data_IF_257321517767
#
_entry.id   IF_257321517767
#
_cell.length_a   1.000
_cell.length_b   1.000
_cell.length_c   1.000
_cell.angle_alpha   90.00
_cell.angle_beta   90.00
_cell.angle_gamma   90.00
#
_symmetry.space_group_name_H-M   'P 1'
#
loop_
_entity.id
_entity.type
_entity.pdbx_description
1 polymer ?
#
# COMPACT_ATOMS: atom_id res chain seq x y z
N UNK A 1 -16.12 11.81 25.04
CA UNK A 1 -15.39 12.19 23.44
C UNK A 1 -14.26 13.26 23.61
N UNK A 2 -13.63 12.60 23.06
CA UNK A 2 -11.90 12.88 23.65
C UNK A 2 -10.70 12.38 22.83
N UNK A 3 -9.94 13.44 22.33
CA UNK A 3 -9.36 13.65 21.45
C UNK A 3 -9.45 13.06 20.07
N UNK A 4 -10.44 13.41 19.63
CA UNK A 4 -11.17 13.06 17.71
C UNK A 4 -10.91 14.13 16.96
N UNK A 5 -10.48 13.42 15.39
CA UNK A 5 -10.09 14.42 14.71
C UNK A 5 -11.21 14.70 14.01
N UNK A 6 -12.05 15.62 13.73
CA UNK A 6 -13.14 15.45 12.97
C UNK A 6 -12.69 16.51 11.70
N UNK A 7 -13.01 15.98 10.55
CA UNK A 7 -13.02 16.29 9.34
C UNK A 7 -14.48 16.37 8.31
N UNK A 8 -15.11 17.46 7.80
CA UNK A 8 -16.13 17.07 7.47
C UNK A 8 -15.78 16.89 5.55
N UNK A 9 -16.18 15.76 5.39
CA UNK A 9 -16.11 14.97 4.07
C UNK A 9 -16.53 15.87 3.05
N UNK A 10 -16.06 16.41 1.48
CA UNK A 10 -16.18 16.86 0.55
C UNK A 10 -18.17 17.67 0.12
N UNK A 11 -18.58 16.08 0.57
CA UNK A 11 -19.92 16.63 0.54
C UNK A 11 -20.90 16.97 1.56
N UNK A 12 -20.48 17.36 2.32
CA UNK A 12 -20.93 17.67 3.20
C UNK A 12 -21.14 19.51 3.02
N UNK A 13 -22.35 19.69 2.86
CA UNK A 13 -22.90 21.16 2.54
C UNK A 13 -22.81 22.09 3.54
N UNK A 14 -22.25 23.09 3.12
CA UNK A 14 -21.56 24.58 4.21
C UNK A 14 -23.28 25.12 4.51
N UNK A 15 -24.08 24.71 4.06
CA UNK A 15 -25.49 25.42 4.58
C UNK A 15 -26.27 23.95 5.45
N UNK A 16 -25.29 23.12 5.99
CA UNK A 16 -26.24 22.24 6.41
C UNK A 16 -25.87 23.22 8.11
N UNK A 17 -25.16 23.46 8.63
CA UNK A 17 -24.58 23.68 10.16
C UNK A 17 -23.37 22.28 10.71
N UNK A 18 -22.87 21.56 10.00
CA UNK A 18 -22.90 20.39 10.35
C UNK A 18 -21.28 19.83 9.99
N UNK A 19 -20.40 21.14 9.38
CA UNK A 19 -19.25 21.59 9.45
C UNK A 19 -18.29 20.88 10.72
N UNK A 20 -18.90 21.16 11.76
CA UNK A 20 -17.85 21.43 12.95
C UNK A 20 -18.97 20.69 13.99
N UNK A 21 -19.80 20.55 13.95
CA UNK A 21 -20.19 19.54 14.90
C UNK A 21 -19.75 18.15 15.70
N UNK A 22 -19.91 18.27 16.83
CA UNK A 22 -18.61 17.18 17.33
C UNK A 22 -20.10 15.82 17.73
N UNK A 23 -21.01 16.70 18.35
CA UNK A 23 -22.65 15.96 18.94
C UNK A 23 -23.19 16.63 18.84
N UNK A 24 -24.73 16.05 18.54
CA UNK A 24 -26.28 16.63 18.92
C UNK A 24 -26.52 15.83 20.10
N UNK A 25 -26.36 16.32 21.88
CA UNK A 25 -27.43 15.64 22.86
C UNK A 25 -29.08 15.60 22.24
N UNK A 26 -29.44 14.22 21.80
CA UNK A 26 -31.30 14.45 21.66
C UNK A 26 -31.72 13.62 23.03
N UNK A 27 -30.88 12.54 23.79
CA UNK A 27 -31.53 11.78 25.06
C UNK A 27 -31.45 13.11 26.08
N UNK A 28 -32.44 13.20 27.00
CA UNK A 28 -32.66 13.39 28.68
C UNK A 28 -31.90 12.21 29.23
N UNK A 29 -31.07 12.08 28.99
CA UNK A 29 -30.43 10.74 29.94
C UNK A 29 -28.88 11.46 30.11
N UNK A 30 -28.43 11.05 28.78
CA UNK A 30 -27.10 11.14 28.22
C UNK A 30 -26.58 12.83 29.13
N UNK A 31 -25.06 12.46 28.74
CA UNK A 31 -24.41 13.53 29.80
C UNK A 31 -22.88 13.27 29.07
N UNK A 32 -22.19 14.32 28.93
CA UNK A 32 -20.87 14.23 27.41
C UNK A 32 -19.69 14.64 28.54
N UNK A 33 -18.77 14.27 28.65
CA UNK A 33 -16.96 14.78 28.61
C UNK A 33 -16.82 14.80 27.18
N UNK A 34 -16.33 16.11 26.87
CA UNK A 34 -15.79 16.52 25.62
C UNK A 34 -14.90 17.05 25.41
N UNK A 35 -13.67 16.85 25.48
CA UNK A 35 -12.21 17.55 25.82
C UNK A 35 -11.02 17.55 24.61
N UNK A 36 -10.36 18.16 24.31
CA UNK A 36 -8.92 17.80 23.48
C UNK A 36 -9.85 17.62 21.95
N UNK A 37 -10.46 17.92 21.43
CA UNK A 37 -11.10 17.26 20.23
C UNK A 37 -10.94 18.17 19.19
N UNK A 38 -9.93 18.11 17.89
CA UNK A 38 -9.61 18.52 16.87
C UNK A 38 -10.69 19.05 15.73
N UNK A 39 -10.96 20.00 15.26
CA UNK A 39 -12.57 20.30 14.19
C UNK A 39 -11.45 21.12 13.01
N UNK A 40 -11.27 20.50 11.71
CA UNK A 40 -10.61 21.37 11.04
C UNK A 40 -11.70 22.33 10.13
N UNK A 41 -10.53 23.48 9.82
CA UNK A 41 -10.86 24.29 9.70
C UNK A 41 -11.88 25.52 10.54
N UNK A 42 -11.89 25.30 12.04
CA UNK A 42 -12.84 25.65 12.73
C UNK A 42 -11.84 26.00 13.93
N UNK A 43 -11.00 26.57 13.92
CA UNK A 43 -10.26 26.86 15.02
C UNK A 43 -10.96 27.46 16.57
N UNK A 44 -12.17 28.07 16.81
CA UNK A 44 -12.66 28.16 18.10
C UNK A 44 -12.97 27.24 18.38
N UNK A 45 -13.82 25.96 17.05
CA UNK A 45 -14.67 24.56 18.10
C UNK A 45 -13.08 24.20 18.61
N UNK A 46 -12.15 23.81 17.60
CA UNK A 46 -10.82 23.10 18.47
C UNK A 46 -10.49 23.60 19.93
N UNK A 47 -10.59 25.05 20.34
CA UNK A 47 -9.90 25.33 21.11
C UNK A 47 -10.68 25.88 22.07
N UNK A 48 -12.27 25.41 21.88
CA UNK A 48 -13.03 25.41 22.79
C UNK A 48 -14.56 24.32 22.08
N UNK A 49 -14.19 22.95 22.29
CA UNK A 49 -15.53 21.80 21.67
C UNK A 49 -16.74 22.16 22.21
N UNK A 50 -17.28 23.03 23.51
CA UNK A 50 -18.55 22.98 23.55
C UNK A 50 -18.66 24.72 23.03
N UNK A 51 -17.94 25.37 22.30
CA UNK A 51 -18.20 26.70 21.84
C UNK A 51 -18.72 26.78 20.38
N UNK A 52 -20.34 25.84 19.83
CA UNK A 52 -20.42 25.49 18.59
C UNK A 52 -20.26 24.12 18.22
N UNK A 53 -19.33 23.21 18.67
CA UNK A 53 -19.25 21.93 18.67
C UNK A 53 -19.97 21.34 19.29
N UNK A 54 -20.59 21.46 20.18
CA UNK A 54 -22.03 20.47 20.81
C UNK A 54 -23.43 21.44 20.47
N UNK A 55 -23.88 20.57 19.32
CA UNK A 55 -25.29 21.38 18.72
C UNK A 55 -26.97 21.19 19.11
N UNK A 56 -27.87 21.61 19.21
CA UNK A 56 -28.81 20.98 19.12
C UNK A 56 -29.91 22.69 19.60
N UNK A 57 -31.20 21.63 19.25
CA UNK A 57 -32.13 22.86 19.12
C UNK A 57 -32.70 23.58 20.33
N UNK A 58 -31.76 23.14 21.76
CA UNK A 58 -31.85 24.02 23.39
C UNK A 58 -30.62 24.60 23.87
N UNK A 59 -29.88 25.21 23.97
CA UNK A 59 -29.01 25.69 24.37
C UNK A 59 -28.76 25.71 25.96
N UNK A 60 -29.89 25.69 26.33
CA UNK A 60 -30.00 25.52 28.02
C UNK A 60 -29.61 23.90 28.32
N UNK A 61 -30.01 23.37 27.61
CA UNK A 61 -29.90 21.38 27.31
C UNK A 61 -28.31 21.28 27.31
N UNK A 62 -27.84 21.80 26.21
CA UNK A 62 -26.25 21.74 25.82
C UNK A 62 -25.15 22.12 27.48
N UNK A 63 -25.77 22.90 28.27
CA UNK A 63 -25.30 23.19 29.34
C UNK A 63 -25.38 22.13 30.35
N UNK A 64 -26.87 21.69 30.31
CA UNK A 64 -27.01 20.44 31.76
C UNK A 64 -25.89 19.08 31.02
N UNK A 65 -25.72 19.12 29.61
CA UNK A 65 -25.18 17.98 29.49
C UNK A 65 -23.96 17.80 29.67
N UNK A 66 -22.60 18.83 29.87
CA UNK A 66 -21.69 19.10 29.81
C UNK A 66 -21.18 18.32 31.47
N UNK A 67 -20.06 17.57 31.60
CA UNK A 67 -19.41 17.02 32.67
C UNK A 67 -18.27 17.78 33.01
N UNK A 68 -17.83 18.12 33.69
CA UNK A 68 -16.72 18.53 34.10
C UNK A 68 -15.25 17.87 34.07
N UNK A 69 -15.40 16.71 34.20
CA UNK A 69 -14.96 15.47 34.11
C UNK A 69 -15.09 14.23 33.61
N UNK A 70 -14.30 13.55 33.39
CA UNK A 70 -14.35 11.99 32.47
C UNK A 70 -15.03 11.01 33.51
N UNK A 71 -16.00 10.20 32.64
CA UNK A 71 -16.47 9.10 33.49
C UNK A 71 -15.27 8.02 33.31
N UNK A 72 -15.24 7.37 35.12
CA UNK A 72 -14.37 6.19 34.97
C UNK A 72 -14.23 5.59 33.63
N UNK A 73 -13.20 5.17 33.37
CA UNK A 73 -12.82 4.21 32.16
C UNK A 73 -11.24 4.02 32.61
N UNK A 74 -11.07 2.64 32.01
CA UNK A 74 -9.49 1.70 32.30
C UNK A 74 -8.34 3.24 31.46
N UNK A 75 -7.34 2.92 31.83
CA UNK A 75 -6.40 4.04 31.45
C UNK A 75 -6.21 2.79 29.86
N UNK A 76 -5.80 4.12 28.80
CA UNK A 76 -5.45 4.10 27.41
C UNK A 76 -4.70 4.52 26.87
N UNK A 77 -3.79 4.59 25.93
CA UNK A 77 -2.55 5.35 25.45
C UNK A 77 -3.62 6.23 24.78
N UNK A 78 -3.31 7.41 24.94
CA UNK A 78 -4.36 8.87 24.42
C UNK A 78 -3.50 9.64 23.58
N UNK A 79 -3.75 9.29 22.08
CA UNK A 79 -2.87 10.47 21.09
C UNK A 79 -3.54 11.52 21.11
N UNK A 80 -3.01 12.65 20.83
CA UNK A 80 -3.64 14.21 20.71
C UNK A 80 -4.56 13.97 19.30
N UNK A 81 -5.89 14.40 19.00
CA UNK A 81 -6.76 14.30 17.98
C UNK A 81 -5.46 14.65 16.48
N UNK A 82 -4.55 15.15 16.55
CA UNK A 82 -3.61 15.28 15.52
C UNK A 82 -2.83 14.01 14.77
N UNK A 83 -2.62 13.71 16.25
CA UNK A 83 -1.58 12.49 16.34
C UNK A 83 -2.22 10.99 15.69
N UNK A 84 -3.42 11.06 16.31
CA UNK A 84 -4.84 9.82 15.89
C UNK A 84 -5.07 10.09 14.83
N UNK A 85 -5.09 11.40 13.96
CA UNK A 85 -5.11 11.78 12.57
C UNK A 85 -3.65 10.66 11.58
N UNK A 86 -3.07 10.92 12.01
CA UNK A 86 -1.63 10.70 11.45
C UNK A 86 -1.68 9.04 11.42
N UNK A 87 -1.52 8.89 12.82
CA UNK A 87 -2.07 7.37 12.72
C UNK A 87 -2.80 6.44 12.21
N UNK A 88 -3.57 7.13 11.58
CA UNK A 88 -4.84 6.18 11.09
C UNK A 88 -4.29 6.20 9.96
N UNK A 89 -4.17 7.35 9.05
CA UNK A 89 -3.60 7.13 7.95
C UNK A 89 -2.80 6.23 7.42
N UNK A 90 -1.75 6.34 8.23
CA UNK A 90 -0.48 5.39 8.44
C UNK A 90 -0.80 3.98 8.68
N UNK A 91 -1.91 3.77 9.31
CA UNK A 91 -2.11 2.87 10.05
C UNK A 91 -3.41 1.50 9.53
N UNK A 92 -4.03 2.34 8.96
CA UNK A 92 -5.88 1.84 8.69
C UNK A 92 -5.76 1.10 7.65
N UNK A 93 -6.41 -0.17 7.81
CA UNK A 93 -6.72 -0.66 6.21
C UNK A 93 -5.52 -1.93 6.03
N UNK A 94 -5.62 -3.23 5.16
CA UNK A 94 -5.10 -4.12 4.70
C UNK A 94 -3.80 -3.18 4.58
N UNK A 95 -2.92 -2.89 4.92
CA UNK A 95 -1.79 -2.00 3.98
C UNK A 95 -0.49 -2.68 4.80
N UNK A 96 -0.53 -3.95 4.54
CA UNK A 96 0.73 -4.83 4.20
C UNK A 96 0.98 -5.93 3.29
N UNK A 97 1.86 -6.28 2.41
CA UNK A 97 3.06 -5.72 2.68
C UNK A 97 2.94 -4.29 2.37
N UNK A 98 1.93 -3.93 1.34
CA UNK A 98 1.72 -2.69 0.26
C UNK A 98 0.17 -1.86 0.55
N UNK A 99 -0.15 -1.02 0.68
CA UNK A 99 -1.08 -0.16 0.02
C UNK A 99 -1.63 -0.70 -1.46
N UNK A 100 -2.40 -1.00 -1.59
CA UNK A 100 -3.29 -0.88 -3.10
C UNK A 100 -3.64 0.69 -3.88
N UNK A 101 -3.66 0.81 -4.98
CA UNK A 101 -4.15 2.28 -5.76
C UNK A 101 -5.37 2.60 -5.21
N UNK A 102 -6.25 1.53 -4.38
CA UNK A 102 -7.85 2.26 -4.06
C UNK A 102 -7.43 2.93 -2.72
N UNK A 103 -6.50 2.06 -1.72
CA UNK A 103 -5.79 2.68 -0.24
C UNK A 103 -5.03 4.25 -0.87
N UNK A 104 -4.03 4.07 -1.21
CA UNK A 104 -3.56 5.12 -1.80
C UNK A 104 -4.58 6.48 -2.03
N UNK A 105 -5.55 5.91 -2.52
CA UNK A 105 -6.75 7.09 -3.13
C UNK A 105 -6.79 7.81 -2.22
N UNK A 106 -8.08 6.54 -1.35
CA UNK A 106 -8.71 7.11 -0.18
C UNK A 106 -7.87 7.91 1.30
N UNK A 107 -6.83 7.13 0.94
CA UNK A 107 -5.71 8.42 2.21
C UNK A 107 -5.65 9.75 1.71
N UNK A 108 -5.16 9.93 0.44
CA UNK A 108 -4.72 11.39 -0.38
C UNK A 108 -6.50 11.87 -0.16
N UNK A 109 -7.27 11.21 -0.52
CA UNK A 109 -8.76 12.10 -0.34
C UNK A 109 -9.02 12.49 1.21
N UNK A 110 -9.14 11.44 1.85
CA UNK A 110 -8.71 11.74 3.48
C UNK A 110 -7.89 12.90 3.82
N UNK A 111 -6.54 13.01 3.13
CA UNK A 111 -5.95 14.19 4.13
C UNK A 111 -6.04 15.25 3.23
N UNK A 112 -6.38 15.04 2.37
CA UNK A 112 -7.08 16.54 1.77
C UNK A 112 -8.21 17.13 1.90
N UNK A 113 -8.93 15.99 1.99
CA UNK A 113 -10.38 16.67 2.06
C UNK A 113 -11.15 16.45 0.66
N UNK A 114 -10.52 15.99 -0.31
CA UNK A 114 -11.60 16.25 -1.60
C UNK A 114 -11.68 14.91 -2.08
N UNK A 115 -12.52 14.74 -2.67
CA UNK A 115 -12.97 13.29 -3.27
C UNK A 115 -13.00 13.45 -4.96
N UNK A 116 -12.44 12.51 -5.77
CA UNK A 116 -11.95 12.44 -7.01
C UNK A 116 -13.38 11.93 -7.91
N UNK A 117 -13.71 11.15 -7.09
CA UNK A 117 -15.46 9.80 -7.61
C UNK A 117 -16.51 10.49 -6.87
N UNK A 118 -17.19 9.77 -7.24
CA UNK A 118 -18.97 10.27 -6.85
C UNK A 118 -19.38 11.49 -7.24
N UNK A 119 -21.50 10.82 -6.82
CA UNK A 119 -21.88 12.53 -6.96
C UNK A 119 -21.52 13.55 -6.34
N UNK A 120 -22.44 14.76 -6.75
CA UNK A 120 -22.36 15.88 -5.21
C UNK A 120 -23.57 15.45 -4.87
N UNK A 121 -24.04 15.81 -3.90
CA UNK A 121 -25.16 15.69 -2.65
C UNK A 121 -25.42 17.04 -2.15
N UNK A 122 -26.46 17.48 -2.73
CA UNK A 122 -26.96 18.49 -2.40
C UNK A 122 -26.44 20.02 -2.66
N UNK A 123 -26.27 21.12 -2.26
CA UNK A 123 -25.14 21.75 -2.41
C UNK A 123 -23.55 21.66 -1.98
N UNK A 124 -23.35 20.51 -1.79
CA UNK A 124 -21.76 19.93 -1.06
C UNK A 124 -21.22 19.10 -2.42
N UNK A 125 -20.01 19.08 -2.12
CA UNK A 125 -18.88 18.59 -3.42
C UNK A 125 -19.41 16.59 -3.55
N UNK A 126 -18.41 16.32 -4.28
CA UNK A 126 -17.99 15.16 -4.82
C UNK A 126 -18.33 14.45 -3.45
N UNK A 127 -18.43 13.11 -3.68
CA UNK A 127 -17.62 12.12 -2.55
C UNK A 127 -18.64 10.68 -2.15
N UNK A 128 -20.26 10.63 -2.92
CA UNK A 128 -21.15 9.57 -2.78
C UNK A 128 -21.13 8.35 -3.48
N UNK A 129 -20.06 7.55 -3.61
CA UNK A 129 -20.24 6.19 -4.49
C UNK A 129 -21.57 5.72 -4.55
N UNK A 130 -22.46 5.27 -5.75
CA UNK A 130 -23.76 4.61 -5.39
C UNK A 130 -23.35 3.32 -6.45
N UNK A 131 -22.42 3.39 -6.67
CA UNK A 131 -21.75 1.85 -7.54
C UNK A 131 -19.91 2.26 -7.73
N UNK A 132 -19.31 0.73 -7.42
CA UNK A 132 -18.48 0.30 -8.18
C UNK A 132 -17.85 0.96 -9.35
N UNK A 133 -18.60 0.81 -10.74
CA UNK A 133 -18.38 1.47 -11.69
C UNK A 133 -17.67 2.53 -11.55
N UNK A 134 -17.97 3.72 -11.08
CA UNK A 134 -17.95 5.05 -10.58
C UNK A 134 -16.57 5.28 -10.10
N UNK A 135 -15.99 4.13 -9.50
CA UNK A 135 -14.76 3.98 -9.09
C UNK A 135 -14.23 3.04 -9.79
N UNK A 136 -14.02 3.02 -10.96
CA UNK A 136 -13.31 1.99 -12.20
C UNK A 136 -13.22 0.25 -11.76
N UNK A 137 -14.70 -0.35 -11.15
CA UNK A 137 -15.18 -1.21 -10.67
C UNK A 137 -13.87 -2.24 -9.97
N UNK A 138 -14.07 -3.81 -9.76
CA UNK A 138 -13.56 -3.84 -8.95
C UNK A 138 -11.98 -4.39 -9.75
N UNK A 139 -10.65 -3.86 -8.86
CA UNK A 139 -9.33 -4.02 -9.36
C UNK A 139 -8.99 -5.72 -9.68
N UNK A 140 -8.31 -6.50 -10.70
CA UNK A 140 -8.04 -7.78 -10.79
C UNK A 140 -6.67 -7.57 -9.74
N UNK A 141 -7.02 -8.47 -8.82
CA UNK A 141 -5.80 -8.27 -7.57
C UNK A 141 -4.89 -10.11 -8.23
N UNK A 142 -3.88 -9.58 -8.31
CA UNK A 142 -2.76 -10.48 -8.69
C UNK A 142 -2.07 -11.00 -7.46
N UNK A 143 -2.46 -12.34 -6.82
CA UNK A 143 -1.75 -12.43 -5.78
C UNK A 143 -0.61 -13.55 -6.26
N UNK A 144 0.42 -13.21 -4.84
CA UNK A 144 1.65 -13.96 -4.87
C UNK A 144 1.18 -15.44 -4.52
N UNK A 145 2.72 -16.00 -4.73
CA UNK A 145 2.15 -17.32 -3.67
C UNK A 145 2.28 -16.99 -1.86
N UNK A 146 1.21 -17.75 -1.51
CA UNK A 146 1.18 -17.19 -0.12
C UNK A 146 2.49 -17.81 0.52
N UNK A 147 2.94 -17.22 1.81
CA UNK A 147 4.18 -17.97 2.60
C UNK A 147 3.58 -19.30 2.86
N UNK A 148 4.59 -20.30 3.35
CA UNK A 148 4.49 -21.01 3.36
C UNK A 148 4.60 -21.20 5.11
N UNK A 149 3.22 -21.99 4.95
CA UNK A 149 2.72 -22.69 6.84
C UNK A 149 2.35 -24.14 6.92
N UNK A 150 3.20 -24.34 7.42
CA UNK A 150 3.32 -25.59 7.31
C UNK A 150 2.54 -26.86 8.13
N UNK A 151 2.11 -26.45 9.15
CA UNK A 151 1.19 -26.75 9.91
C UNK A 151 -0.47 -26.57 10.05
N UNK A 152 -0.86 -25.33 9.15
CA UNK A 152 -1.59 -24.45 8.42
C UNK A 152 -2.57 -23.76 10.27
N UNK A 153 -1.45 -23.40 11.20
CA UNK A 153 -2.15 -22.77 12.15
C UNK A 153 -2.47 -20.78 12.07
N UNK A 154 -2.10 -20.28 10.79
CA UNK A 154 -2.17 -19.11 10.78
C UNK A 154 -0.79 -18.28 10.62
N UNK A 155 0.40 -18.96 11.30
CA UNK A 155 1.83 -18.30 11.04
C UNK A 155 2.80 -18.41 10.03
N UNK A 156 3.58 -17.83 8.98
CA UNK A 156 4.38 -18.61 8.50
C UNK A 156 5.45 -19.40 9.11
N UNK A 157 6.05 -19.98 8.57
CA UNK A 157 7.32 -21.24 8.72
C UNK A 157 8.53 -19.99 9.09
N UNK A 158 8.77 -19.26 8.62
CA UNK A 158 9.63 -17.83 8.82
C UNK A 158 9.43 -17.41 9.91
N UNK A 159 8.01 -17.10 10.58
CA UNK A 159 7.84 -16.38 11.18
C UNK A 159 8.17 -17.26 12.96
N UNK A 160 7.65 -18.18 12.60
CA UNK A 160 7.76 -19.44 13.65
C UNK A 160 9.08 -19.76 14.05
N UNK A 161 10.11 -19.65 12.98
CA UNK A 161 11.85 -20.18 13.47
C UNK A 161 12.33 -18.83 14.11
N UNK A 162 12.06 -17.71 13.32
CA UNK A 162 12.33 -16.42 13.83
C UNK A 162 11.98 -16.12 15.70
N UNK A 163 10.90 -17.09 16.38
CA UNK A 163 10.77 -17.05 17.41
C UNK A 163 10.86 -18.05 17.73
N UNK A 164 11.50 -18.98 17.76
CA UNK A 164 12.38 -20.05 17.64
C UNK A 164 10.63 -21.40 18.51
N UNK A 165 9.72 -21.20 17.49
CA UNK A 165 8.76 -21.80 17.48
C UNK A 165 9.22 -22.97 16.54
N UNK A 166 8.15 -24.07 16.48
CA UNK A 166 7.71 -25.20 15.67
C UNK A 166 7.43 -25.81 14.39
N UNK A 167 7.55 -24.90 13.57
CA UNK A 167 6.74 -24.73 11.80
C UNK A 167 5.52 -26.04 11.63
N UNK A 168 5.14 -27.02 12.52
CA UNK A 168 5.13 -28.61 12.42
C UNK A 168 4.29 -28.86 13.85
N UNK A 169 3.92 -27.70 14.71
CA UNK A 169 3.41 -27.98 15.47
C UNK A 169 2.36 -26.84 15.57
N UNK A 170 0.96 -27.16 15.03
CA UNK A 170 -0.24 -26.61 15.33
C UNK A 170 -0.94 -25.80 16.66
N UNK A 171 -0.53 -26.47 17.51
CA UNK A 171 -0.52 -25.87 19.12
C UNK A 171 0.41 -24.54 19.66
N UNK A 172 1.19 -24.42 18.81
CA UNK A 172 2.27 -23.24 19.36
C UNK A 172 1.74 -22.50 19.24
N UNK A 173 0.95 -21.78 18.45
CA UNK A 173 0.36 -20.49 17.72
C UNK A 173 -0.78 -20.25 18.97
N UNK A 174 -1.38 -21.00 19.46
CA UNK A 174 -2.31 -21.16 20.84
C UNK A 174 -1.36 -20.77 22.08
N UNK A 175 0.16 -20.95 21.88
CA UNK A 175 0.69 -20.52 23.59
C UNK A 175 0.79 -19.11 23.67
N UNK A 176 -0.25 -19.03 25.10
CA UNK A 176 -0.08 -17.56 25.81
C UNK A 176 1.35 -17.03 26.31
N UNK A 177 2.11 -16.39 25.59
CA UNK A 177 3.46 -15.67 25.99
C UNK A 177 2.88 -14.88 27.75
N UNK A 178 4.65 -14.67 28.13
CA UNK A 178 4.59 -13.86 29.26
C UNK A 178 3.83 -12.64 28.49
N UNK A 179 3.70 -11.97 27.58
CA UNK A 179 2.83 -10.70 27.37
C UNK A 179 1.29 -10.81 27.59
N UNK A 180 0.73 -11.76 27.99
CA UNK A 180 -0.68 -12.49 27.91
C UNK A 180 -1.07 -13.11 26.50
N UNK A 181 -0.44 -12.34 25.75
CA UNK A 181 -1.36 -12.80 24.45
C UNK A 181 -0.80 -14.03 23.84
N UNK A 182 -1.30 -14.90 22.74
CA UNK A 182 -0.71 -16.11 22.03
C UNK A 182 0.41 -15.47 20.82
N UNK A 183 1.25 -16.60 20.44
CA UNK A 183 1.93 -16.24 19.56
C UNK A 183 1.65 -16.07 18.12
N UNK A 184 0.27 -16.33 17.96
CA UNK A 184 -0.64 -15.98 16.70
C UNK A 184 -1.61 -14.17 17.00
N UNK A 185 -1.63 -14.04 18.25
CA UNK A 185 -2.21 -12.65 18.37
C UNK A 185 -1.01 -11.68 18.17
N UNK A 186 0.49 -11.85 18.21
CA UNK A 186 1.38 -11.17 18.27
C UNK A 186 1.94 -11.14 16.87
N UNK A 187 1.89 -12.41 16.12
CA UNK A 187 1.79 -12.29 14.55
C UNK A 187 1.16 -11.50 13.77
N UNK A 188 -0.60 -11.38 14.36
CA UNK A 188 -0.90 -10.61 13.84
C UNK A 188 -0.79 -9.13 14.33
N UNK A 189 -0.53 -8.64 15.39
CA UNK A 189 -0.36 -7.53 15.71
C UNK A 189 1.05 -7.16 15.13
N UNK A 190 1.99 -7.75 14.48
CA UNK A 190 3.44 -7.56 14.16
C UNK A 190 3.13 -7.28 12.35
N UNK A 191 2.12 -7.40 11.66
CA UNK A 191 2.08 -7.01 10.76
C UNK A 191 1.54 -5.81 10.82
N UNK A 192 0.94 -5.09 12.11
CA UNK A 192 0.98 -3.62 11.56
C UNK A 192 1.74 -2.47 11.93
N UNK A 193 2.64 -3.07 12.95
CA UNK A 193 3.71 -1.99 12.94
C UNK A 193 5.07 -2.29 12.23
N UNK A 194 4.91 -3.30 11.11
CA UNK A 194 6.39 -3.52 10.55
C UNK A 194 6.98 -4.18 10.91
N UNK A 195 6.76 -4.90 12.59
CA UNK A 195 8.11 -5.53 12.85
C UNK A 195 8.22 -7.07 12.79
N UNK A 196 7.07 -7.57 11.71
CA UNK A 196 7.21 -8.67 10.89
C UNK A 196 7.64 -8.74 9.66
N UNK A 197 8.40 -8.12 9.62
CA UNK A 197 9.72 -8.16 8.44
C UNK A 197 9.32 -9.69 7.53
N UNK A 198 8.52 -9.53 6.37
CA UNK A 198 8.92 -11.09 5.57
C UNK A 198 10.80 -10.87 5.13
N UNK A 199 11.39 -11.93 5.51
CA UNK A 199 12.37 -12.56 5.18
C UNK A 199 11.91 -13.10 3.70
N UNK A 200 11.05 -12.48 3.12
CA UNK A 200 11.33 -13.09 1.80
C UNK A 200 12.39 -12.20 0.76
N UNK A 201 13.55 -13.27 0.91
CA UNK A 201 14.34 -12.54 -0.53
C UNK A 201 13.24 -12.20 -1.66
N UNK A 202 13.08 -10.96 -1.55
CA UNK A 202 12.73 -10.28 -3.25
C UNK A 202 12.85 -11.13 -4.41
N UNK A 203 12.06 -11.98 -4.59
CA UNK A 203 11.73 -11.97 -5.81
C UNK A 203 10.55 -11.30 -6.08
N UNK A 204 11.34 -9.89 -6.00
CA UNK A 204 10.42 -8.79 -6.47
C UNK A 204 9.65 -9.47 -7.98
N UNK A 205 8.82 -9.52 -8.44
CA UNK A 205 8.03 -9.85 -9.23
C UNK A 205 8.22 -8.94 -10.02
N UNK A 206 8.65 -8.55 -11.07
CA UNK A 206 9.08 -7.06 -11.43
C UNK A 206 8.12 -6.47 -12.22
N UNK A 207 7.34 -5.46 -11.75
CA UNK A 207 6.15 -5.08 -12.16
C UNK A 207 5.78 -4.56 -13.80
N UNK A 208 6.96 -4.12 -14.47
CA UNK A 208 7.23 -3.50 -15.82
C UNK A 208 8.25 -4.51 -17.08
N UNK A 209 7.72 -4.78 -17.95
CA UNK A 209 8.76 -5.55 -18.89
C UNK A 209 9.98 -4.28 -19.34
N UNK A 210 11.32 -4.49 -19.01
CA UNK A 210 12.30 -4.00 -19.18
C UNK A 210 13.42 -4.70 -19.83
N UNK A 211 13.67 -4.33 -21.02
CA UNK A 211 15.43 -4.47 -21.20
C UNK A 211 16.56 -3.66 -20.78
N UNK A 212 17.75 -4.13 -20.03
CA UNK A 212 18.59 -3.60 -19.61
C UNK A 212 19.26 -3.30 -20.94
N UNK A 213 20.42 -1.97 -20.25
CA UNK A 213 21.85 -2.02 -20.99
C UNK A 213 22.49 -3.01 -20.47
N UNK A 214 23.56 -3.68 -21.30
CA UNK A 214 24.44 -4.62 -21.47
C UNK A 214 25.19 -4.15 -20.48
N UNK A 215 26.21 -4.86 -19.88
CA UNK A 215 26.80 -4.48 -18.99
C UNK A 215 28.10 -5.89 -19.36
N UNK A 216 29.25 -4.99 -19.02
CA UNK A 216 29.77 -3.89 -19.63
C UNK A 216 29.58 -3.12 -20.77
N UNK A 217 29.27 -2.60 -20.77
CA UNK A 217 29.30 -1.84 -22.40
C UNK A 217 29.98 -0.19 -22.31
N UNK A 218 31.27 -0.55 -23.80
CA UNK A 218 31.86 -1.64 -24.72
C UNK A 218 32.14 -2.49 -23.65
N UNK A 219 31.78 -3.61 -24.14
CA UNK A 219 32.56 -5.05 -24.16
C UNK A 219 33.77 -5.48 -24.77
N UNK A 220 33.84 -6.67 -23.89
CA UNK A 220 35.48 -7.43 -25.07
C UNK A 220 35.36 -8.58 -24.05
N UNK A 221 35.58 -9.99 -24.48
CA UNK A 221 34.91 -10.28 -25.64
C UNK A 221 33.34 -10.30 -25.10
N UNK A 222 32.89 -10.47 -23.93
CA UNK A 222 32.03 -10.58 -23.02
C UNK A 222 31.02 -9.85 -22.55
N UNK A 223 29.86 -9.87 -22.28
CA UNK A 223 29.11 -8.57 -21.43
C UNK A 223 27.70 -9.61 -21.08
N UNK A 224 26.71 -9.29 -20.36
CA UNK A 224 25.37 -9.85 -19.88
C UNK A 224 24.78 -8.77 -19.96
N UNK A 225 23.72 -8.82 -21.10
CA UNK A 225 22.54 -8.79 -21.21
C UNK A 225 21.10 -9.13 -20.04
N UNK A 226 20.98 -7.88 -19.82
CA UNK A 226 19.78 -8.71 -18.44
C UNK A 226 18.06 -7.89 -18.96
N UNK A 227 17.07 -8.42 -18.62
CA UNK A 227 16.24 -8.07 -18.71
C UNK A 227 15.36 -8.65 -17.79
N UNK A 228 14.15 -8.66 -17.93
CA UNK A 228 12.46 -8.44 -16.67
C UNK A 228 11.50 -8.66 -17.38
N UNK A 229 10.62 -9.62 -16.69
CA UNK A 229 9.46 -10.09 -17.75
C UNK A 229 8.67 -9.97 -16.08
N UNK A 230 7.21 -8.94 -16.36
CA UNK A 230 6.73 -8.81 -15.10
C UNK A 230 6.03 -10.08 -14.84
N UNK A 231 5.33 -10.67 -16.56
CA UNK A 231 4.20 -11.92 -16.44
C UNK A 231 4.78 -12.75 -17.36
N UNK A 232 4.33 -14.22 -16.77
CA UNK A 232 4.63 -15.66 -17.84
C UNK A 232 4.77 -15.13 -19.45
N UNK A 233 5.61 -14.89 -20.16
CA UNK A 233 5.50 -14.36 -21.57
C UNK A 233 6.41 -15.35 -22.41
N UNK A 234 6.23 -15.64 -23.96
CA UNK A 234 6.90 -15.96 -24.76
C UNK A 234 7.88 -14.99 -25.10
N UNK A 235 9.01 -14.80 -24.88
CA UNK A 235 10.63 -13.57 -25.03
C UNK A 235 11.08 -14.48 -26.28
N UNK A 236 11.44 -13.56 -27.19
CA UNK A 236 12.03 -13.40 -28.38
C UNK A 236 13.22 -12.63 -27.94
N UNK A 237 14.32 -12.89 -27.65
CA UNK A 237 15.73 -12.22 -27.87
C UNK A 237 16.43 -12.48 -28.95
N UNK A 238 16.80 -11.56 -29.27
CA UNK A 238 17.77 -11.36 -30.77
C UNK A 238 18.82 -10.50 -31.00
N UNK A 239 20.31 -10.78 -31.34
CA UNK A 239 21.05 -9.98 -31.83
C UNK A 239 21.13 -9.68 -32.99
N UNK A 240 21.32 -7.86 -33.50
CA UNK A 240 21.89 -7.99 -35.05
C UNK A 240 22.67 -6.95 -35.12
N UNK A 241 23.38 -7.29 -36.26
CA UNK A 241 24.27 -5.97 -36.57
C UNK A 241 23.53 -4.68 -37.50
N UNK A 242 24.99 -3.57 -37.39
CA UNK A 242 23.67 -2.19 -38.10
C UNK A 242 23.36 -1.98 -39.29
N UNK A 243 23.19 -3.32 -40.17
CA UNK A 243 22.81 -3.34 -41.08
C UNK A 243 21.02 -4.00 -40.50
N UNK A 244 20.83 -4.85 -40.05
CA UNK A 244 19.74 -4.77 -39.31
C UNK A 244 19.51 -6.59 -39.32
N UNK A 245 20.35 -7.40 -40.23
CA UNK A 245 20.59 -8.75 -39.71
C UNK A 245 21.04 -9.21 -38.67
N UNK A 246 19.55 -10.26 -38.74
CA UNK A 246 20.03 -10.99 -36.88
C UNK A 246 21.54 -11.92 -37.42
N UNK A 247 21.91 -11.72 -36.31
CA UNK A 247 23.21 -12.77 -36.29
C UNK A 247 23.05 -13.77 -35.37
N UNK A 248 22.16 -13.84 -34.15
CA UNK A 248 21.70 -14.79 -33.60
C UNK A 248 20.36 -14.30 -32.60
N UNK A 249 19.36 -15.55 -32.09
CA UNK A 249 18.39 -15.34 -31.17
C UNK A 249 19.24 -16.27 -29.96
N UNK A 250 18.76 -15.58 -28.98
CA UNK A 250 19.62 -15.69 -27.74
C UNK A 250 18.05 -16.42 -27.03
N UNK A 251 17.00 -16.14 -27.30
CA UNK A 251 15.82 -17.13 -26.36
C UNK A 251 14.82 -17.19 -27.20
N UNK A 252 14.02 -18.07 -27.07
CA UNK A 252 12.44 -18.01 -28.33
C UNK A 252 12.10 -19.02 -27.04
N UNK A 253 11.44 -18.49 -25.91
CA UNK A 253 10.40 -20.00 -25.82
C UNK A 253 9.95 -19.19 -24.57
N UNK A 254 8.71 -19.58 -24.00
CA UNK A 254 8.12 -19.06 -22.68
C UNK A 254 8.55 -19.09 -21.16
N UNK A 255 8.87 -18.25 -20.83
CA UNK A 255 9.56 -17.93 -19.78
C UNK A 255 8.39 -17.35 -18.90
N UNK A 256 8.96 -17.53 -17.26
CA UNK A 256 7.90 -17.35 -15.83
C UNK A 256 8.27 -15.94 -15.78
N UNK A 257 7.65 -15.29 -15.00
CA UNK A 257 8.18 -13.47 -14.76
C UNK A 257 9.15 -13.73 -14.17
N UNK A 258 9.93 -12.46 -13.85
CA UNK A 258 11.20 -12.75 -13.30
C UNK A 258 12.42 -11.84 -13.80
N UNK A 259 13.37 -11.75 -13.46
CA UNK A 259 14.55 -11.37 -13.77
C UNK A 259 16.01 -12.86 -14.48
N UNK A 260 16.29 -12.01 -15.63
CA UNK A 260 17.23 -12.86 -16.71
C UNK A 260 18.24 -11.93 -16.87
N UNK A 261 19.46 -12.80 -16.61
CA UNK A 261 20.73 -12.84 -17.54
C UNK A 261 21.46 -13.49 -18.19
N UNK A 262 21.86 -13.09 -19.64
CA UNK A 262 22.60 -14.03 -20.10
C UNK A 262 24.05 -13.28 -19.80
N UNK A 263 25.05 -14.31 -20.17
CA UNK A 263 26.69 -14.10 -20.59
C UNK A 263 26.51 -14.10 -21.90
N UNK A 264 26.64 -13.56 -22.66
CA UNK A 264 27.10 -12.85 -24.80
C UNK A 264 28.44 -12.74 -24.50
N UNK A 265 28.64 -13.18 -26.17
CA UNK A 265 30.32 -13.22 -26.70
C UNK A 265 29.50 -12.95 -27.92
N UNK A 266 30.32 -12.30 -28.92
CA UNK A 266 30.02 -12.08 -30.08
C UNK A 266 31.02 -13.45 -30.98
N UNK A 267 32.04 -13.30 -30.65
CA UNK A 267 33.24 -14.48 -30.82
C UNK A 267 32.38 -15.95 -31.20
N UNK A 268 31.49 -16.55 -30.40
CA UNK A 268 30.63 -17.80 -30.44
C UNK A 268 29.86 -17.94 -31.90
N UNK A 269 29.63 -16.43 -32.91
CA UNK A 269 29.08 -16.60 -33.62
C UNK A 269 29.39 -16.31 -34.53
N UNK A 270 30.07 -14.87 -34.90
CA UNK A 270 30.53 -14.72 -36.34
C UNK A 270 32.20 -14.20 -35.95
N UNK A 271 32.85 -14.14 -36.70
CA UNK A 271 34.27 -13.40 -36.63
C UNK A 271 34.45 -12.03 -36.99
N UNK A 272 34.70 -11.51 -35.30
CA UNK A 272 34.28 -9.72 -35.15
C UNK A 272 35.06 -8.73 -35.36
N UNK A 273 35.13 -7.57 -35.61
CA UNK A 273 35.43 -6.74 -35.89
C UNK A 273 35.06 -5.59 -34.67
N UNK A 274 35.32 -4.72 -33.86
CA UNK A 274 35.48 -3.49 -33.15
C UNK A 274 33.97 -3.26 -33.87
N UNK A 275 32.87 -2.58 -33.31
CA UNK A 275 31.94 -2.26 -34.04
C UNK A 275 30.46 -1.92 -32.88
N UNK A 276 29.46 -1.11 -33.80
CA UNK A 276 28.20 -1.41 -33.03
C UNK A 276 27.02 -2.55 -33.48
N UNK A 277 26.22 -3.49 -32.26
CA UNK A 277 25.41 -3.89 -32.43
C UNK A 277 23.99 -4.21 -32.11
N UNK A 278 22.67 -4.41 -31.94
CA UNK A 278 22.15 -4.34 -31.65
C UNK A 278 21.41 -5.77 -30.97
N UNK A 279 20.41 -5.18 -29.92
CA UNK A 279 20.02 -6.59 -29.38
C UNK A 279 18.65 -6.26 -28.97
N UNK A 280 17.25 -6.78 -29.37
CA UNK A 280 16.07 -6.74 -29.20
C UNK A 280 15.24 -7.56 -28.35
N UNK A 281 14.59 -7.60 -27.50
CA UNK A 281 13.53 -7.99 -26.71
C UNK A 281 12.41 -8.01 -26.99
N UNK A 282 11.47 -9.03 -27.82
CA UNK A 282 10.07 -8.80 -28.18
C UNK A 282 9.11 -9.98 -27.15
N UNK A 283 8.08 -9.57 -26.55
CA UNK A 283 7.61 -10.33 -25.31
C UNK A 283 6.30 -9.61 -25.69
N UNK A 284 5.06 -10.36 -26.04
CA UNK A 284 4.04 -9.92 -26.36
C UNK A 284 3.51 -8.83 -27.57
N UNK A 285 3.04 -7.17 -26.78
CA UNK A 285 3.07 -6.55 -27.08
C UNK A 285 4.08 -5.33 -26.81
N UNK A 286 5.58 -5.77 -26.16
CA UNK A 286 6.64 -5.11 -25.58
C UNK A 286 7.24 -5.44 -26.33
N UNK A 287 8.22 -4.50 -27.41
CA UNK A 287 9.55 -4.50 -28.18
C UNK A 287 10.73 -3.63 -27.51
N UNK A 288 11.50 -3.90 -27.08
CA UNK A 288 12.46 -2.56 -26.84
C UNK A 288 13.99 -3.47 -27.52
N UNK A 289 14.50 -2.55 -27.70
CA UNK A 289 16.16 -2.62 -28.47
C UNK A 289 16.69 -1.65 -27.74
N UNK A 290 18.12 -1.91 -27.80
CA UNK A 290 19.23 -1.82 -26.95
C UNK A 290 20.50 -1.71 -27.89
N UNK A 291 21.73 -0.56 -27.87
CA UNK A 291 22.49 -0.68 -28.80
C UNK A 291 23.94 -0.97 -27.35
N UNK A 292 25.06 -2.23 -28.12
CA UNK A 292 25.82 -2.74 -27.74
C UNK A 292 27.59 -2.35 -28.21
N UNK A 293 28.51 -1.98 -28.06
CA UNK A 293 29.62 -2.01 -28.69
C UNK A 293 30.53 -2.50 -27.91
N UNK A 294 31.03 -3.82 -29.24
CA UNK A 294 32.48 -4.51 -28.94
C UNK A 294 33.52 -3.46 -29.53
N UNK A 295 34.41 -3.63 -28.15
CA UNK A 295 35.80 -3.31 -28.18
C UNK A 295 36.92 -4.72 -28.52
N UNK A 296 37.45 -4.95 -29.74
CA UNK A 296 38.43 -5.73 -29.64
C UNK A 296 40.01 -5.09 -30.12
#
# INVERSE_FOLDING_TARGET
>A
IVANYYKSGPATSSSSGKLYRIVEPYDTAARFYIDGNFVEGFPNVTANNWVGGVQGSRAAYITEKKMSQPFPYEPIGIETAEEAFQSVLNKAGANFPKRDSIDERILEETRTGTARYGATYRNGGKGIIDSQIEVGGWPILNSSAAALDADVDGMPDYYEISKSLNPNDPEDGKIVTESGYTNLELYLNGLIDGTVTTIVEENLVPQNFTLFQNYPNPFNPETTISYQLSVASHVDLKVFDILGRTITTLVNTIQQSGNYKIKFSLDHYVTTSSGVYFYTLKTGSYIQTKKMILIK
#
